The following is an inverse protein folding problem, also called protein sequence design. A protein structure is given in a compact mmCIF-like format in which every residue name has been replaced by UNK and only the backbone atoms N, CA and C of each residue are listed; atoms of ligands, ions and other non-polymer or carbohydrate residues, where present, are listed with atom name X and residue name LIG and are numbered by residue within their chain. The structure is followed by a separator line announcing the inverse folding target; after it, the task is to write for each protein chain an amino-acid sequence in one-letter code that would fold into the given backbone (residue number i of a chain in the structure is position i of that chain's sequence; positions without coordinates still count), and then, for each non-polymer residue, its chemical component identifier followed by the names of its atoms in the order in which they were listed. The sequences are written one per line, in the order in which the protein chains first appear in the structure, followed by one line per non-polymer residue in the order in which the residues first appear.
data_IF_955474580396
#
_entry.id   IF_955474580396
#
_cell.length_a   1.000
_cell.length_b   1.000
_cell.length_c   1.000
_cell.angle_alpha   90.00
_cell.angle_beta   90.00
_cell.angle_gamma   90.00
#
_symmetry.space_group_name_H-M   'P 1'
#
loop_
_entity.id
_entity.type
_entity.pdbx_description
1 polymer ?
#
# COMPACT_ATOMS: atom_id res chain seq x y z
N UNK A 1 -3.24 -2.14 15.33
CA UNK A 1 -3.35 -3.84 14.56
C UNK A 1 -4.22 -4.31 15.57
N UNK A 2 -5.73 -4.03 15.14
CA UNK A 2 -6.72 -5.29 16.27
C UNK A 2 -6.20 -6.79 15.84
N UNK A 3 -6.59 -7.67 16.29
CA UNK A 3 -6.35 -8.82 16.58
C UNK A 3 -7.04 -10.13 15.31
N UNK A 4 -6.85 -9.42 14.20
CA UNK A 4 -7.27 -10.18 12.83
C UNK A 4 -6.79 -11.47 12.89
N UNK A 5 -6.61 -12.41 12.53
CA UNK A 5 -6.17 -13.89 12.48
C UNK A 5 -5.19 -13.62 10.83
N UNK A 6 -4.05 -13.55 10.79
CA UNK A 6 -3.24 -13.71 9.48
C UNK A 6 -3.58 -15.25 8.85
N UNK A 7 -2.96 -14.84 7.47
CA UNK A 7 -3.59 -15.73 6.61
C UNK A 7 -2.99 -17.04 6.86
N UNK A 8 -3.88 -17.90 6.57
CA UNK A 8 -3.12 -19.15 6.91
C UNK A 8 -2.44 -20.24 5.61
N UNK A 9 -2.57 -19.21 4.67
CA UNK A 9 -1.88 -20.04 3.52
C UNK A 9 -1.85 -19.10 2.31
N UNK A 10 -1.26 -19.78 0.86
CA UNK A 10 -1.46 -18.44 -0.19
C UNK A 10 -2.79 -18.31 -0.65
N UNK A 11 -3.57 -19.06 -0.48
CA UNK A 11 -4.58 -18.63 -1.27
C UNK A 11 -5.84 -17.71 -0.46
N UNK A 12 -5.71 -18.30 1.16
CA UNK A 12 -6.34 -17.24 1.99
C UNK A 12 -5.26 -15.58 1.90
N UNK A 13 -4.53 -15.51 1.75
CA UNK A 13 -3.72 -14.52 1.24
C UNK A 13 -4.14 -13.45 -0.08
N UNK A 14 -4.07 -14.37 -0.88
CA UNK A 14 -4.25 -13.66 -2.20
C UNK A 14 -5.66 -13.16 -2.01
N UNK A 15 -6.42 -14.55 -1.51
CA UNK A 15 -8.20 -13.70 -1.65
C UNK A 15 -8.31 -12.36 -0.81
N UNK A 16 -7.67 -12.28 0.19
CA UNK A 16 -7.93 -11.15 0.97
C UNK A 16 -7.32 -10.08 0.39
N UNK A 17 -6.04 -9.75 -0.48
CA UNK A 17 -5.65 -9.27 -1.57
C UNK A 17 -6.51 -8.66 -2.50
N UNK A 18 -6.78 -9.49 -3.36
CA UNK A 18 -7.74 -9.29 -4.07
C UNK A 18 -9.35 -8.57 -4.00
N UNK A 19 -9.63 -9.39 -2.87
CA UNK A 19 -11.47 -8.66 -2.41
C UNK A 19 -10.95 -7.15 -2.01
N UNK A 20 -9.95 -6.88 -0.92
CA UNK A 20 -9.60 -4.90 -0.52
C UNK A 20 -9.15 -4.60 -1.72
N UNK A 21 -8.65 -4.92 -2.63
CA UNK A 21 -8.41 -4.07 -3.88
C UNK A 21 -9.65 -3.71 -4.57
N UNK A 22 -10.36 -5.22 -4.76
CA UNK A 22 -11.68 -4.83 -6.06
C UNK A 22 -12.82 -3.90 -5.26
N UNK A 23 -12.44 -3.77 -3.80
CA UNK A 23 -13.53 -2.70 -3.12
C UNK A 23 -12.97 -1.19 -3.13
N UNK A 24 -11.57 -1.24 -3.29
CA UNK A 24 -10.95 0.19 -3.40
C UNK A 24 -11.10 0.71 -4.63
N UNK A 25 -11.08 -0.18 -5.86
CA UNK A 25 -11.30 -0.02 -7.18
C UNK A 25 -12.88 0.44 -7.38
N UNK A 26 -13.89 -0.16 -6.55
CA UNK A 26 -15.35 -0.12 -6.97
C UNK A 26 -15.87 1.67 -6.41
N UNK A 27 -14.89 1.86 -5.43
CA UNK A 27 -15.21 3.48 -4.91
C UNK A 27 -14.83 4.13 -5.78
N UNK A 28 -13.30 4.29 -6.99
CA UNK A 28 -12.39 5.20 -7.19
C UNK A 28 -12.94 4.87 -8.92
N UNK A 29 -13.65 4.02 -9.58
CA UNK A 29 -13.88 4.06 -10.43
C UNK A 29 -15.52 4.69 -10.77
N UNK A 30 -16.13 5.50 -9.58
CA UNK A 30 -17.44 5.98 -10.08
C UNK A 30 -17.24 7.25 -10.14
N UNK A 31 -16.35 7.91 -9.56
CA UNK A 31 -16.24 9.37 -9.50
C UNK A 31 -15.78 9.46 -10.87
N UNK A 32 -15.68 11.17 -11.35
CA UNK A 32 -15.09 12.12 -12.43
C UNK A 32 -13.83 12.06 -12.33
N UNK A 33 -13.08 12.54 -13.25
CA UNK A 33 -11.50 12.31 -12.96
C UNK A 33 -11.35 14.64 -11.78
N UNK A 34 -12.68 15.14 -12.06
CA UNK A 34 -12.31 16.18 -11.57
C UNK A 34 -12.22 16.07 -9.32
N UNK A 35 -13.30 14.94 -9.56
CA UNK A 35 -13.81 14.64 -7.97
C UNK A 35 -12.38 13.69 -7.53
N UNK A 36 -11.82 12.76 -8.18
CA UNK A 36 -10.87 12.30 -7.86
C UNK A 36 -9.57 12.72 -8.03
N UNK A 37 -9.18 14.22 -8.25
CA UNK A 37 -8.31 15.13 -8.03
C UNK A 37 -8.87 16.45 -7.32
N UNK A 38 -9.77 16.17 -6.59
CA UNK A 38 -10.29 17.63 -5.09
C UNK A 38 -9.33 17.28 -4.35
N UNK A 39 -8.35 17.69 -3.40
CA UNK A 39 -8.44 17.42 -2.03
C UNK A 39 -9.20 18.20 -1.04
N UNK A 40 -8.82 17.61 -0.14
CA UNK A 40 -9.42 18.11 1.38
C UNK A 40 -8.66 18.65 2.15
N UNK A 41 -9.45 18.94 2.92
CA UNK A 41 -8.82 19.98 4.27
C UNK A 41 -7.54 20.15 4.49
N UNK A 42 -7.19 18.68 4.81
CA UNK A 42 -5.66 18.36 4.87
C UNK A 42 -5.15 18.52 3.11
N UNK A 43 -5.25 18.41 2.40
CA UNK A 43 -4.57 19.30 0.83
C UNK A 43 -4.54 17.41 -0.22
N UNK A 44 -4.92 16.43 0.69
CA UNK A 44 -4.87 15.43 -0.27
C UNK A 44 -6.47 14.41 -0.78
N UNK A 45 -5.77 14.00 -2.22
CA UNK A 45 -7.16 14.04 -3.30
C UNK A 45 -6.94 12.51 -2.98
N UNK A 46 -8.42 11.99 -3.61
CA UNK A 46 -8.12 10.11 -4.04
C UNK A 46 -7.08 9.83 -4.80
N UNK A 47 -6.49 9.92 -5.64
CA UNK A 47 -5.21 10.46 -6.72
C UNK A 47 -3.93 10.75 -5.40
N UNK A 48 -3.74 11.46 -4.77
CA UNK A 48 -2.40 11.39 -3.96
C UNK A 48 -2.69 9.99 -3.05
N UNK A 49 -3.72 10.01 -2.50
CA UNK A 49 -4.22 8.47 -1.30
C UNK A 49 -3.70 7.37 -2.11
N UNK A 50 -4.41 6.91 -3.79
CA UNK A 50 -3.82 5.88 -4.59
C UNK A 50 -2.34 6.27 -4.57
N UNK A 51 -1.53 7.11 -4.68
CA UNK A 51 -0.27 7.47 -5.11
C UNK A 51 0.50 6.93 -3.87
N UNK A 52 0.20 7.54 -2.61
CA UNK A 52 0.60 6.78 -1.36
C UNK A 52 0.26 5.37 -1.24
N UNK A 53 -0.89 4.78 -0.93
CA UNK A 53 -0.74 3.41 -0.61
C UNK A 53 0.15 2.52 -1.91
N UNK A 54 -0.07 2.95 -3.42
CA UNK A 54 1.09 2.22 -4.48
C UNK A 54 2.28 2.28 -4.10
N UNK A 55 3.16 3.52 -3.20
CA UNK A 55 3.98 3.82 -3.02
C UNK A 55 4.60 2.52 -2.02
N UNK A 56 3.96 2.55 -0.67
CA UNK A 56 4.02 1.79 0.29
C UNK A 56 4.33 0.28 0.09
N UNK A 57 3.29 -0.18 -0.97
CA UNK A 57 2.87 -1.63 -1.84
C UNK A 57 4.25 -1.62 -2.20
N UNK A 58 4.78 -0.88 -3.16
CA UNK A 58 5.85 -0.87 -4.04
C UNK A 58 7.50 -1.28 -2.95
N UNK A 59 7.08 -0.32 -1.88
CA UNK A 59 8.71 -0.61 -1.17
C UNK A 59 8.30 -1.70 -0.32
N UNK A 60 7.55 -2.23 0.46
CA UNK A 60 7.40 -3.74 0.81
C UNK A 60 8.17 -4.57 -0.48
N UNK A 61 7.30 -4.56 -1.72
CA UNK A 61 7.60 -5.74 -3.20
C UNK A 61 9.44 -5.71 -2.96
N UNK A 62 9.85 -4.50 -3.02
CA UNK A 62 11.12 -4.20 -3.53
C UNK A 62 11.91 -4.39 -2.17
N UNK A 63 11.89 -4.33 -1.22
CA UNK A 63 12.60 -3.79 0.01
C UNK A 63 12.13 -5.13 0.88
N UNK A 64 11.05 -5.70 1.64
CA UNK A 64 10.91 -6.98 2.72
C UNK A 64 10.87 -7.77 1.77
N UNK A 65 10.32 -7.63 0.21
CA UNK A 65 9.88 -9.03 -0.25
C UNK A 65 11.75 -9.49 -1.58
N UNK A 66 12.04 -8.56 -1.93
CA UNK A 66 12.75 -8.78 -2.36
C UNK A 66 14.57 -8.43 -2.08
N UNK A 67 14.76 -7.89 -0.58
CA UNK A 67 15.61 -7.63 -0.47
C UNK A 67 16.97 -6.12 -0.68
N UNK A 68 16.07 -5.62 -1.57
CA UNK A 68 16.70 -4.23 -2.01
C UNK A 68 16.83 -3.40 -0.98
N UNK A 69 18.02 -2.19 -0.43
CA UNK A 69 17.80 -1.57 0.27
C UNK A 69 17.34 -0.40 0.64
N UNK A 70 16.42 0.19 1.53
CA UNK A 70 15.51 0.95 2.06
C UNK A 70 14.78 2.11 1.04
N UNK A 71 16.08 3.11 1.48
CA UNK A 71 16.27 4.16 0.60
C UNK A 71 16.36 3.68 -1.45
N UNK A 72 16.86 2.97 -1.77
CA UNK A 72 16.73 2.66 -3.21
C UNK A 72 14.82 2.49 -3.34
N UNK A 73 14.49 1.10 -2.51
CA UNK A 73 13.34 0.57 -2.63
C UNK A 73 12.46 2.11 -2.67
N UNK A 74 12.37 2.87 -1.56
CA UNK A 74 11.47 4.08 -1.66
C UNK A 74 11.82 5.29 -2.52
N UNK A 75 12.87 5.23 -2.97
CA UNK A 75 13.41 6.24 -4.12
C UNK A 75 13.53 7.74 -3.51
N UNK A 76 13.23 8.19 -2.29
CA UNK A 76 13.21 9.28 -1.69
C UNK A 76 15.06 9.60 -0.96
N UNK A 77 15.80 8.50 -0.86
CA UNK A 77 16.64 8.54 -0.05
C UNK A 77 16.24 7.83 1.07
N UNK A 78 17.11 7.62 2.07
CA UNK A 78 17.38 6.63 3.34
C UNK A 78 16.03 7.16 4.05
N UNK A 79 15.13 6.27 4.35
CA UNK A 79 13.90 6.28 5.66
C UNK A 79 14.80 6.30 6.85
N UNK A 80 15.70 6.14 7.34
CA UNK A 80 16.03 6.35 8.31
C UNK A 80 16.76 8.02 8.38
N UNK A 81 16.91 8.79 7.33
CA UNK A 81 17.05 10.56 7.51
C UNK A 81 16.41 10.76 7.82
N UNK A 82 14.78 10.34 8.07
CA UNK A 82 13.79 11.56 8.37
C UNK A 82 13.08 10.71 9.66
N UNK A 83 12.28 11.87 10.37
CA UNK A 83 12.17 11.78 11.69
C UNK A 83 11.31 10.84 12.27
N UNK A 84 10.09 10.58 11.56
CA UNK A 84 8.92 10.10 11.64
C UNK A 84 8.53 9.43 9.92
N UNK A 85 7.51 8.72 10.13
CA UNK A 85 6.44 8.04 9.00
C UNK A 85 5.67 9.70 8.57
N UNK A 86 5.47 10.62 9.18
CA UNK A 86 4.48 11.75 8.25
C UNK A 86 5.61 12.54 7.46
N UNK A 87 7.06 12.62 7.98
CA UNK A 87 8.02 13.49 7.06
C UNK A 87 8.00 12.45 5.78
N UNK A 88 8.20 11.20 5.86
CA UNK A 88 8.24 10.01 5.19
C UNK A 88 6.94 10.64 3.54
N UNK A 89 6.01 10.68 4.14
CA UNK A 89 4.66 10.64 3.73
C UNK A 89 4.54 12.05 2.90
N UNK A 90 5.05 13.23 3.47
CA UNK A 90 5.05 14.57 2.98
C UNK A 90 5.99 14.43 1.87
N UNK A 91 7.27 13.85 2.00
CA UNK A 91 8.41 13.48 1.01
C UNK A 91 7.51 12.54 -0.41
N UNK A 92 7.24 11.31 -0.27
CA UNK A 92 6.19 10.68 -0.77
C UNK A 92 5.02 11.05 -1.73
N UNK A 93 4.33 12.32 -1.16
CA UNK A 93 2.92 13.14 -1.53
C UNK A 93 4.07 14.14 -2.25
N UNK A 94 5.24 15.27 -1.99
CA UNK A 94 5.32 15.94 -3.25
C UNK A 94 6.45 15.13 -4.06
N UNK A 95 6.81 13.82 -4.36
CA UNK A 95 7.39 13.58 -5.63
C UNK A 95 6.27 12.85 -6.41
N UNK A 96 4.77 12.61 -5.84
CA UNK A 96 4.02 11.93 -6.97
C UNK A 96 2.99 13.18 -7.15
N UNK A 97 2.88 14.17 -6.76
CA UNK A 97 2.04 15.68 -6.41
C UNK A 97 1.65 15.72 -8.16
N UNK A 98 2.38 15.89 -9.19
CA UNK A 98 2.83 16.46 -10.21
C UNK A 98 2.43 15.09 -11.35
N UNK A 99 2.56 13.86 -10.82
CA UNK A 99 1.95 12.84 -11.42
C UNK A 99 0.26 13.10 -11.73
N UNK A 100 0.30 12.59 -13.17
CA UNK A 100 -1.23 12.56 -13.30
C UNK A 100 -2.15 11.66 -13.21
N UNK A 101 -3.27 11.93 -12.45
CA UNK A 101 -4.62 10.38 -12.53
C UNK A 101 -4.22 9.39 -13.23
N UNK A 102 -4.43 9.37 -14.90
CA UNK A 102 -3.71 8.15 -15.69
C UNK A 102 -2.38 7.14 -14.81
N UNK A 103 -1.51 8.11 -14.69
CA UNK A 103 -0.07 7.32 -14.40
C UNK A 103 -0.17 6.73 -13.10
N UNK A 104 -0.74 7.60 -12.22
CA UNK A 104 -1.05 7.25 -10.59
C UNK A 104 -1.74 5.43 -10.66
N UNK A 105 -2.92 5.56 -11.60
CA UNK A 105 -3.93 4.78 -11.76
C UNK A 105 -3.24 3.18 -12.07
N UNK A 106 -2.55 3.43 -13.79
CA UNK A 106 -1.77 2.93 -13.94
C UNK A 106 -0.28 1.78 -13.28
N UNK A 107 0.37 2.86 -12.14
CA UNK A 107 0.76 2.53 -11.79
C UNK A 107 0.63 1.89 -10.70
N UNK A 108 -0.24 1.98 -10.20
CA UNK A 108 -0.97 1.23 -8.86
C UNK A 108 -1.44 -0.40 -9.53
N UNK A 109 -2.10 -0.71 -10.43
CA UNK A 109 -2.03 -1.42 -11.14
C UNK A 109 -1.35 -3.22 -11.70
N UNK A 110 -0.40 -1.97 -12.07
CA UNK A 110 1.31 -2.65 -12.62
C UNK A 110 1.94 -3.08 -10.93
N UNK A 111 1.78 -2.07 -10.15
CA UNK A 111 2.64 -2.76 -9.12
C UNK A 111 1.66 -3.66 -8.17
N UNK A 112 0.37 -3.51 -8.35
CA UNK A 112 -0.27 -4.36 -7.32
C UNK A 112 -0.46 -5.75 -8.12
N UNK A 113 -0.30 -6.03 -9.47
CA UNK A 113 0.04 -7.71 -10.21
C UNK A 113 1.22 -7.69 -10.06
N UNK A 114 2.38 -6.86 -10.06
CA UNK A 114 3.60 -7.69 -9.61
C UNK A 114 4.03 -8.12 -8.17
N UNK A 115 3.01 -7.55 -7.03
CA UNK A 115 3.00 -8.25 -5.73
C UNK A 115 1.73 -9.43 -5.77
N UNK A 116 1.18 -9.34 -6.23
CA UNK A 116 -0.07 -10.89 -6.72
C UNK A 116 1.10 -11.90 -6.98
N UNK A 117 1.65 -11.64 -8.32
CA UNK A 117 2.80 -12.71 -8.93
C UNK A 117 3.41 -13.03 -8.43
N UNK A 118 4.54 -12.15 -7.65
CA UNK A 118 5.23 -12.48 -6.62
C UNK A 118 5.00 -13.69 -5.48
N UNK A 119 4.21 -13.07 -4.68
CA UNK A 119 3.13 -14.07 -3.30
C UNK A 119 2.87 -15.26 -3.84
N UNK A 120 2.22 -14.95 -5.37
CA UNK A 120 2.04 -16.47 -5.79
C UNK A 120 2.94 -17.61 -6.40
N UNK A 121 4.39 -17.23 -6.24
CA UNK A 121 5.51 -17.48 -7.14
C UNK A 121 5.96 -18.35 -6.01
N UNK A 122 6.20 -17.75 -4.52
CA UNK A 122 6.67 -18.02 -3.12
C UNK A 122 6.16 -18.68 -2.74
N UNK A 123 6.96 -20.07 -1.75
CA UNK A 123 6.21 -20.99 -1.13
C UNK A 123 5.84 -19.82 0.44
N UNK A 124 4.67 -20.42 0.66
CA UNK A 124 4.04 -19.47 2.14
C UNK A 124 4.40 -19.36 3.32
N UNK A 125 5.24 -20.48 3.18
CA UNK A 125 6.30 -20.82 4.72
C UNK A 125 7.57 -19.59 4.37
N UNK A 126 8.12 -19.50 3.50
CA UNK A 126 8.75 -17.66 3.28
C UNK A 126 8.35 -16.54 4.15
N UNK A 127 6.95 -16.09 4.04
CA UNK A 127 5.85 -15.46 4.57
C UNK A 127 6.47 -15.34 5.74
N UNK A 128 6.37 -16.80 5.94
CA UNK A 128 6.27 -17.16 7.78
C UNK A 128 7.34 -17.21 8.36
N UNK A 129 8.60 -16.60 7.91
CA UNK A 129 9.80 -16.38 8.58
C UNK A 129 9.80 -15.04 8.98
N UNK A 130 10.37 -14.77 9.93
CA UNK A 130 11.07 -13.86 11.00
C UNK A 130 11.58 -12.93 9.50
N UNK A 131 11.02 -11.32 9.90
CA UNK A 131 11.54 -10.74 9.27
C UNK A 131 12.69 -9.87 9.59
N UNK A 132 12.95 -9.39 10.60
CA UNK A 132 14.00 -9.27 11.45
C UNK A 132 14.69 -9.54 12.69
N UNK A 133 15.86 -10.48 12.55
CA UNK A 133 16.03 -11.13 14.02
C UNK A 133 16.34 -10.20 15.36
N UNK A 134 16.16 -8.64 15.54
CA UNK A 134 16.12 -8.17 16.25
C UNK A 134 14.38 -8.15 17.20
N UNK A 135 14.02 -8.36 16.06
CA UNK A 135 12.08 -8.17 16.66
C UNK A 135 11.99 -8.75 17.69
N UNK A 136 11.28 -8.16 18.45
CA UNK A 136 11.21 -9.03 20.13
C UNK A 136 9.27 -10.04 19.86
N UNK A 137 8.89 -9.59 18.83
CA UNK A 137 7.74 -10.22 18.43
C UNK A 137 7.95 -11.27 17.70
N UNK A 138 9.03 -11.40 17.16
CA UNK A 138 9.38 -12.10 16.15
C UNK A 138 8.28 -11.90 14.46
N UNK A 139 7.79 -11.26 14.66
CA UNK A 139 6.63 -10.67 13.78
C UNK A 139 7.11 -11.66 12.12
N UNK A 140 6.62 -12.54 11.10
CA UNK A 140 6.78 -13.21 10.83
C UNK A 140 6.84 -12.38 8.92
N UNK A 141 7.52 -11.81 8.04
CA UNK A 141 7.25 -11.24 6.83
C UNK A 141 5.65 -10.99 6.63
N UNK A 142 4.96 -11.70 6.75
CA UNK A 142 3.59 -11.91 6.25
C UNK A 142 2.48 -10.28 7.12
N UNK A 143 3.37 -10.37 8.12
CA UNK A 143 2.58 -8.63 8.89
C UNK A 143 3.13 -7.61 7.98
N UNK A 144 3.71 -7.44 7.03
CA UNK A 144 4.48 -6.06 6.45
C UNK A 144 3.37 -6.30 5.14
N UNK A 145 3.47 -7.78 4.75
CA UNK A 145 2.81 -7.89 3.43
C UNK A 145 1.25 -7.70 3.58
N UNK A 146 0.37 -7.79 5.10
CA UNK A 146 -0.74 -7.41 5.09
C UNK A 146 -0.93 -5.56 4.80
N UNK A 147 -0.04 -4.79 6.51
CA UNK A 147 -0.02 -3.79 6.59
C UNK A 147 0.29 -3.09 5.55
N UNK A 148 0.69 -3.47 4.43
CA UNK A 148 0.79 -2.51 3.05
C UNK A 148 -0.01 -3.15 1.84
N UNK A 149 -1.11 -4.08 1.92
CA UNK A 149 -1.86 -4.88 1.40
C UNK A 149 -3.21 -4.56 1.73
N UNK A 150 -4.01 -5.17 1.70
CA UNK A 150 -5.75 -5.28 2.12
C UNK A 150 -5.52 -4.79 3.89
N UNK A 151 -5.00 -4.66 4.64
CA UNK A 151 -5.05 -3.84 5.69
C UNK A 151 -4.77 -2.29 5.53
N UNK A 152 -4.11 -1.88 4.63
CA UNK A 152 -3.96 -0.45 4.32
C UNK A 152 -4.74 -0.39 3.17
N UNK A 153 -5.52 -1.15 1.90
CA UNK A 153 -6.48 -0.67 0.99
C UNK A 153 -7.54 -0.04 2.74
N UNK A 154 -7.91 -0.95 3.48
CA UNK A 154 -9.06 -0.72 4.02
C UNK A 154 -8.65 0.51 4.91
N UNK A 155 -7.63 0.78 5.12
CA UNK A 155 -7.44 2.01 6.11
C UNK A 155 -8.07 3.22 5.63
N UNK A 156 -7.39 3.48 3.85
CA UNK A 156 -7.48 4.13 3.21
C UNK A 156 -9.27 4.07 2.02
N UNK A 157 -9.89 3.19 2.64
CA UNK A 157 -10.97 3.10 1.73
C UNK A 157 -11.88 3.76 2.32
N UNK A 158 -11.90 4.45 3.77
CA UNK A 158 -12.75 5.29 4.45
C UNK A 158 -12.41 6.77 4.26
N UNK A 159 -11.42 6.86 4.23
CA UNK A 159 -11.27 8.40 3.81
C UNK A 159 -11.44 8.53 2.44
N UNK A 160 -10.93 7.59 1.11
CA UNK A 160 -11.82 7.96 0.05
C UNK A 160 -13.14 7.83 -0.50
N UNK A 161 -14.05 7.00 0.49
CA UNK A 161 -15.29 7.16 0.59
C UNK A 161 -15.62 8.33 0.78
N UNK A 162 -15.31 9.14 1.80
CA UNK A 162 -15.33 10.67 2.61
C UNK A 162 -15.24 11.63 1.44
N UNK A 163 -14.24 11.54 0.83
CA UNK A 163 -13.49 12.12 -0.32
C UNK A 163 -14.34 12.28 -1.72
N UNK A 164 -14.73 11.46 -2.33
CA UNK A 164 -15.65 10.80 -3.43
C UNK A 164 -17.50 11.12 -3.06
N UNK A 165 -17.71 11.31 -1.77
CA UNK A 165 -18.97 11.74 -1.28
C UNK A 165 -20.07 10.81 -1.14
N UNK A 166 -19.45 9.90 -1.03
CA UNK A 166 -20.46 8.44 -0.10
C UNK A 166 -20.12 8.51 1.13
N UNK A 167 -21.01 9.08 1.39
CA UNK A 167 -21.37 8.36 3.06
C UNK A 167 -22.91 7.52 3.22
N UNK A 168 -22.09 6.66 4.23
CA UNK A 168 -23.46 5.82 4.01
C UNK A 168 -24.80 6.07 5.03
#
# INVERSE_FOLDING_TARGET
MENEILPGNTADLLERIERSWDELWAIIDGPTEEQLQRPDAGGWSVKDNLAHVTAWERYMLLHYLQGLPAGEAMGIGDPDEYTDYNEINAALFNKNRARSLADVTESARAVHRQVVDYLASVPFETLMQQMYDDDPEKRPVLVWVAGNTYEHYEEHLDMIRVLVGETD
#
